data_IF_641987420502
#
_entry.id   IF_641987420502
#
_cell.length_a   1.000
_cell.length_b   1.000
_cell.length_c   1.000
_cell.angle_alpha   90.00
_cell.angle_beta   90.00
_cell.angle_gamma   90.00
#
_symmetry.space_group_name_H-M   'P 1'
#
loop_
_entity.id
_entity.type
_entity.pdbx_description
1 polymer ?
#
# COMPACT_ATOMS: atom_id res chain seq x y z
N UNK A 1 -6.41 20.41 -1.19
CA UNK A 1 -5.74 21.60 -3.06
C UNK A 1 -6.72 22.92 -2.32
N UNK A 2 -6.44 23.90 -2.36
CA UNK A 2 -7.17 25.30 -1.72
C UNK A 2 -6.94 25.99 -2.92
N UNK A 3 -7.98 26.31 -3.30
CA UNK A 3 -8.17 27.57 -4.09
C UNK A 3 -9.10 28.82 -4.58
N UNK A 4 -10.31 29.22 -5.15
CA UNK A 4 -10.79 30.18 -4.80
C UNK A 4 -12.44 30.20 -5.03
N UNK A 5 -13.22 29.88 -4.25
CA UNK A 5 -15.00 29.84 -5.00
C UNK A 5 -15.37 30.55 -5.72
N UNK A 6 -16.39 30.07 -6.23
CA UNK A 6 -17.00 31.89 -7.59
C UNK A 6 -18.34 31.10 -7.90
N UNK A 7 -18.87 32.05 -8.58
CA UNK A 7 -20.38 31.81 -9.69
C UNK A 7 -19.35 30.88 -10.50
N UNK A 8 -19.55 29.99 -11.05
CA UNK A 8 -19.76 29.10 -12.03
C UNK A 8 -19.73 29.64 -13.62
N UNK A 9 -20.30 30.55 -13.42
CA UNK A 9 -20.53 31.59 -15.06
C UNK A 9 -19.76 32.71 -14.73
N UNK A 10 -18.52 32.93 -13.84
CA UNK A 10 -17.95 33.79 -13.78
C UNK A 10 -16.41 32.95 -13.24
N UNK A 11 -16.03 31.88 -13.96
CA UNK A 11 -14.81 31.44 -13.35
C UNK A 11 -13.43 32.22 -13.05
N UNK A 12 -13.41 33.47 -14.32
CA UNK A 12 -12.14 34.19 -13.63
C UNK A 12 -12.05 35.18 -12.45
N UNK A 13 -13.24 35.03 -11.72
CA UNK A 13 -13.10 35.47 -10.21
C UNK A 13 -12.40 34.61 -9.56
N UNK A 14 -12.43 33.30 -9.39
CA UNK A 14 -11.81 32.41 -8.89
C UNK A 14 -10.82 31.82 -9.36
N UNK A 15 -10.35 30.84 -8.14
CA UNK A 15 -9.14 29.87 -8.43
C UNK A 15 -9.76 28.83 -8.88
N UNK A 16 -10.13 27.90 -9.66
CA UNK A 16 -10.15 26.07 -9.77
C UNK A 16 -10.34 24.96 -8.71
N UNK A 17 -10.39 24.93 -7.91
CA UNK A 17 -9.85 23.82 -7.31
C UNK A 17 -9.98 22.58 -7.71
N UNK A 18 -11.39 22.09 -8.59
CA UNK A 18 -11.56 21.30 -9.19
C UNK A 18 -10.62 20.44 -10.54
N UNK A 19 -10.10 21.48 -11.12
CA UNK A 19 -9.51 21.16 -12.54
C UNK A 19 -7.83 21.35 -11.87
N UNK A 20 -7.93 21.76 -10.97
CA UNK A 20 -6.27 21.78 -10.22
C UNK A 20 -5.97 20.52 -9.84
N UNK A 21 -7.11 20.06 -8.82
CA UNK A 21 -7.03 18.53 -8.66
C UNK A 21 -6.83 17.37 -9.72
N UNK A 22 -7.96 17.54 -10.69
CA UNK A 22 -7.50 16.80 -11.47
C UNK A 22 -6.46 16.85 -12.00
N UNK A 23 -5.72 17.66 -12.28
CA UNK A 23 -4.75 17.84 -13.51
C UNK A 23 -3.06 17.35 -12.06
N UNK A 24 -3.58 17.38 -11.15
CA UNK A 24 -2.76 16.93 -9.81
C UNK A 24 -2.77 15.22 -9.98
N UNK A 25 -4.09 14.59 -9.92
CA UNK A 25 -4.20 13.31 -9.97
C UNK A 25 -3.62 12.89 -11.26
N UNK A 26 -4.01 13.52 -12.47
CA UNK A 26 -3.54 12.93 -13.68
C UNK A 26 -2.11 12.71 -14.07
N UNK A 27 -1.28 14.10 -13.05
CA UNK A 27 0.42 14.07 -13.39
C UNK A 27 1.08 13.16 -12.66
N UNK A 28 0.13 12.41 -11.22
CA UNK A 28 0.79 11.82 -10.38
C UNK A 28 0.90 10.33 -10.72
N UNK A 29 -0.13 9.91 -12.11
CA UNK A 29 0.61 9.15 -12.78
C UNK A 29 1.54 8.75 -13.35
N UNK A 30 2.31 9.30 -14.10
CA UNK A 30 3.69 9.70 -14.33
C UNK A 30 4.78 9.08 -13.83
N UNK A 31 4.47 9.05 -12.20
CA UNK A 31 5.25 8.62 -11.00
C UNK A 31 5.80 7.59 -10.76
N UNK A 32 4.67 6.41 -11.66
CA UNK A 32 4.90 5.05 -11.78
C UNK A 32 5.62 5.27 -13.21
N UNK A 33 5.08 5.51 -14.16
CA UNK A 33 5.62 4.87 -15.52
C UNK A 33 6.85 5.93 -16.01
N UNK A 34 7.64 7.00 -14.90
CA UNK A 34 8.41 7.68 -15.91
C UNK A 34 9.68 7.64 -14.92
N UNK A 35 9.22 7.86 -13.42
CA UNK A 35 10.27 7.89 -12.26
C UNK A 35 10.60 6.86 -11.33
N UNK A 36 9.94 5.54 -11.26
CA UNK A 36 10.76 4.07 -10.68
C UNK A 36 10.59 3.51 -11.96
N UNK A 37 12.28 2.84 -11.77
CA UNK A 37 12.77 1.46 -12.87
C UNK A 37 11.39 0.43 -13.59
N UNK A 38 11.30 0.55 -14.52
CA UNK A 38 10.11 -0.49 -14.77
C UNK A 38 10.55 -1.83 -14.49
N UNK A 39 11.84 -2.59 -13.75
CA UNK A 39 11.78 -3.58 -13.40
C UNK A 39 11.35 -3.31 -11.73
N UNK A 40 11.09 -2.33 -11.31
CA UNK A 40 10.14 -2.57 -9.95
C UNK A 40 8.96 -2.24 -9.68
N UNK A 41 7.85 -3.10 -8.98
CA UNK A 41 6.91 -2.57 -8.92
C UNK A 41 6.35 -1.35 -7.76
N UNK A 42 5.83 -0.67 -8.21
CA UNK A 42 5.27 0.71 -7.15
C UNK A 42 3.75 0.50 -7.86
N UNK A 43 2.56 0.70 -7.03
CA UNK A 43 1.59 1.70 -7.32
C UNK A 43 0.71 2.98 -6.73
N UNK A 44 0.81 3.85 -7.30
CA UNK A 44 0.02 5.12 -7.03
C UNK A 44 -1.42 4.40 -7.57
N UNK A 45 -2.52 4.91 -6.23
CA UNK A 45 -4.02 4.73 -6.63
C UNK A 45 -4.45 5.87 -5.50
N UNK A 46 -5.19 6.92 -6.00
CA UNK A 46 -6.03 8.14 -5.59
C UNK A 46 -7.09 7.01 -5.49
N UNK A 47 -8.51 7.62 -4.74
CA UNK A 47 -8.80 5.92 -4.17
C UNK A 47 -10.70 6.79 -3.47
N UNK A 48 -10.23 7.82 -3.04
CA UNK A 48 -11.05 8.60 -2.74
C UNK A 48 -11.11 10.39 -3.16
N UNK A 49 -11.80 11.03 -4.08
CA UNK A 49 -11.93 12.66 -3.82
C UNK A 49 -13.39 13.06 -3.82
N UNK A 50 -13.13 14.81 -2.62
CA UNK A 50 -14.52 15.10 -2.51
C UNK A 50 -13.87 16.86 -3.19
N UNK A 51 -15.00 17.54 -4.02
CA UNK A 51 -15.00 18.61 -4.19
C UNK A 51 -16.67 19.17 -4.51
N UNK A 52 -16.93 20.27 -3.90
CA UNK A 52 -18.04 21.14 -4.21
C UNK A 52 -19.26 20.43 -3.49
N UNK A 53 -20.07 21.05 -3.85
CA UNK A 53 -21.73 20.71 -2.65
C UNK A 53 -22.93 21.08 -3.88
N UNK A 54 -22.64 21.79 -4.78
CA UNK A 54 -23.62 22.24 -5.92
C UNK A 54 -23.38 22.11 -7.21
N UNK A 55 -24.11 22.32 -7.95
CA UNK A 55 -23.81 22.38 -9.99
C UNK A 55 -23.36 23.83 -10.33
N UNK A 56 -23.25 25.11 -9.26
CA UNK A 56 -23.27 26.41 -10.05
C UNK A 56 -22.72 27.10 -9.56
N UNK A 57 -21.29 26.29 -8.70
CA UNK A 57 -20.39 26.90 -7.54
C UNK A 57 -19.10 26.44 -7.60
N UNK A 58 -18.64 26.94 -8.16
CA UNK A 58 -16.87 26.58 -7.94
C UNK A 58 -16.25 26.62 -6.46
N UNK A 59 -16.01 25.59 -5.70
CA UNK A 59 -15.58 25.07 -4.46
C UNK A 59 -14.30 25.63 -4.18
N UNK A 60 -14.41 25.89 -2.79
CA UNK A 60 -12.69 26.74 -2.40
C UNK A 60 -11.61 25.75 -2.40
N UNK A 61 -12.29 24.54 -2.29
CA UNK A 61 -11.38 23.37 -1.84
C UNK A 61 -11.47 21.87 -2.84
N UNK A 62 -10.96 21.33 -2.95
CA UNK A 62 -11.37 19.89 -3.31
C UNK A 62 -9.77 19.05 -2.47
N UNK A 63 -10.68 17.71 -1.97
CA UNK A 63 -9.31 16.73 -1.19
C UNK A 63 -9.15 15.71 -2.17
N UNK A 64 -8.22 15.01 -2.08
CA UNK A 64 -7.95 13.51 -2.76
C UNK A 64 -7.43 12.94 -1.84
N UNK A 65 -7.11 11.43 -1.44
CA UNK A 65 -6.77 10.88 -0.41
C UNK A 65 -6.14 9.57 -1.65
N UNK A 66 -5.35 8.42 -1.26
CA UNK A 66 -4.88 7.33 -1.81
C UNK A 66 -3.79 6.76 -1.38
N UNK A 67 -3.13 5.64 -1.79
CA UNK A 67 -2.34 5.35 -1.49
C UNK A 67 -0.45 5.11 -1.99
N UNK A 68 0.20 4.64 -1.97
CA UNK A 68 1.73 4.24 -2.56
C UNK A 68 2.02 3.39 -1.76
N UNK A 69 2.38 1.70 -3.00
CA UNK A 69 2.41 0.91 -2.08
C UNK A 69 3.83 0.63 -3.59
N UNK A 70 5.45 -0.03 -2.59
CA UNK A 70 6.61 -0.28 -2.45
C UNK A 70 6.96 -1.34 -2.04
N UNK A 71 7.98 -2.22 -2.92
CA UNK A 71 8.91 -3.25 -2.35
C UNK A 71 9.89 -2.81 -1.97
N UNK A 72 10.39 -2.02 -2.21
CA UNK A 72 11.90 -1.05 -1.70
C UNK A 72 11.73 0.29 -1.58
N UNK A 73 12.80 0.08 -0.23
CA UNK A 73 12.70 1.58 0.56
C UNK A 73 13.00 2.59 -0.35
N UNK A 74 14.22 2.72 -1.22
CA UNK A 74 14.73 3.70 -2.18
C UNK A 74 13.57 3.83 -2.55
N UNK A 75 12.67 3.32 -3.45
CA UNK A 75 11.74 3.49 -4.57
C UNK A 75 10.19 3.97 -3.55
N UNK A 76 10.22 3.74 -2.09
CA UNK A 76 9.09 4.56 -1.31
C UNK A 76 9.69 5.85 -1.07
N UNK A 77 11.05 6.51 -0.96
CA UNK A 77 11.52 7.43 -1.01
C UNK A 77 11.52 8.08 -2.02
N UNK A 78 11.55 8.01 -2.86
CA UNK A 78 11.74 8.52 -4.60
C UNK A 78 9.96 8.75 -4.67
N UNK A 79 9.13 7.88 -4.61
CA UNK A 79 7.77 8.00 -4.57
C UNK A 79 7.33 9.25 -3.81
N UNK A 80 7.68 9.15 -2.51
CA UNK A 80 7.51 10.26 -1.39
C UNK A 80 7.54 11.66 -2.04
N UNK A 81 9.38 11.95 -2.58
CA UNK A 81 9.58 13.06 -3.16
C UNK A 81 9.02 13.48 -4.22
N UNK A 82 8.84 12.43 -5.33
CA UNK A 82 8.36 12.76 -6.30
C UNK A 82 6.52 13.53 -6.48
N UNK A 83 6.09 12.63 -5.32
CA UNK A 83 4.68 12.91 -5.03
C UNK A 83 4.55 14.30 -4.74
N UNK A 84 5.40 14.65 -3.74
CA UNK A 84 5.45 16.71 -3.05
C UNK A 84 6.04 17.43 -4.28
N UNK A 85 7.30 16.55 -5.47
CA UNK A 85 7.46 17.47 -6.58
C UNK A 85 6.60 17.99 -7.78
N UNK A 86 5.58 16.48 -7.47
CA UNK A 86 4.62 16.80 -8.80
C UNK A 86 3.44 18.28 -8.13
N UNK A 87 2.97 17.72 -7.26
CA UNK A 87 1.78 18.07 -6.60
C UNK A 87 1.67 19.60 -6.11
N UNK A 88 3.07 20.10 -5.85
CA UNK A 88 3.14 21.69 -5.04
C UNK A 88 3.52 22.04 -6.64
N UNK A 89 4.11 21.38 -7.73
CA UNK A 89 4.29 22.20 -8.80
C UNK A 89 3.58 22.43 -9.81
N UNK A 90 2.89 21.35 -9.60
CA UNK A 90 1.02 21.74 -10.35
C UNK A 90 0.37 22.64 -9.82
N UNK A 91 0.54 22.43 -8.54
CA UNK A 91 -0.67 23.69 -7.72
C UNK A 91 -0.47 24.73 -8.11
N UNK A 92 0.77 25.06 -7.57
CA UNK A 92 1.47 26.33 -8.45
C UNK A 92 1.31 26.96 -9.74
N UNK A 93 1.02 25.50 -10.67
CA UNK A 93 0.85 26.41 -12.29
C UNK A 93 -0.49 25.88 -11.89
N UNK A 94 -1.40 25.58 -11.16
CA UNK A 94 -2.88 25.93 -11.65
C UNK A 94 -3.34 27.42 -10.47
N UNK A 95 -2.48 28.15 -9.74
CA UNK A 95 -2.50 29.13 -9.06
C UNK A 95 -3.80 28.87 -7.59
N UNK A 96 -3.54 27.16 -7.37
CA UNK A 96 -3.96 26.63 -6.19
C UNK A 96 -2.94 26.15 -5.20
N UNK A 97 -3.12 26.56 -3.80
CA UNK A 97 -2.43 25.72 -2.63
C UNK A 97 -2.42 24.36 -2.35
N UNK A 98 -1.50 23.24 -2.22
CA UNK A 98 -1.92 22.39 -1.89
C UNK A 98 -1.24 21.63 -0.72
N UNK A 99 -1.93 20.97 0.31
CA UNK A 99 -1.57 21.22 1.76
C UNK A 99 -1.48 19.73 1.74
N UNK A 100 -0.56 19.07 2.34
CA UNK A 100 -0.11 17.48 2.26
C UNK A 100 0.39 16.88 3.01
N UNK A 101 -1.28 15.77 3.66
CA UNK A 101 -0.91 14.95 5.00
C UNK A 101 0.21 14.00 4.43
N UNK A 102 0.85 13.45 4.82
CA UNK A 102 1.62 12.24 4.60
C UNK A 102 1.38 11.27 5.97
N UNK A 103 0.63 10.01 5.36
CA UNK A 103 0.49 9.46 6.49
C UNK A 103 1.38 8.35 6.68
N UNK A 104 3.02 7.97 7.47
CA UNK A 104 3.65 7.26 7.29
C UNK A 104 3.20 5.52 7.67
N UNK A 105 2.91 4.66 6.68
CA UNK A 105 2.72 3.21 7.22
C UNK A 105 3.63 2.59 6.77
N UNK A 106 3.45 1.03 7.58
CA UNK A 106 4.82 0.06 8.09
C UNK A 106 5.63 0.08 6.33
N UNK A 107 6.91 0.16 6.56
CA UNK A 107 7.80 -0.19 5.98
C UNK A 107 7.15 -1.68 4.57
N UNK A 108 8.25 -2.51 4.09
CA UNK A 108 8.13 -3.10 3.83
C UNK A 108 8.14 -4.66 4.27
N UNK A 109 7.70 -5.61 4.21
CA UNK A 109 7.68 -6.65 5.35
C UNK A 109 8.48 -7.72 4.51
N UNK A 110 9.94 -7.54 4.74
CA UNK A 110 11.13 -8.63 4.12
C UNK A 110 11.36 -9.99 5.36
N UNK A 111 10.92 -10.58 4.57
CA UNK A 111 11.40 -12.13 5.29
C UNK A 111 12.47 -12.50 4.97
N UNK A 112 13.29 -12.61 6.01
CA UNK A 112 14.77 -13.19 6.37
C UNK A 112 14.89 -14.24 5.75
N UNK A 113 15.76 -14.37 4.47
CA UNK A 113 16.12 -15.89 3.48
C UNK A 113 16.11 -16.99 3.83
N UNK A 114 17.37 -16.65 5.20
CA UNK A 114 17.46 -18.14 5.80
C UNK A 114 16.77 -18.64 6.50
N UNK A 115 15.94 -17.79 7.49
CA UNK A 115 15.08 -18.56 7.93
C UNK A 115 13.56 -18.99 6.94
N UNK A 116 13.85 -17.98 6.37
CA UNK A 116 12.44 -18.79 5.25
C UNK A 116 12.52 -20.19 4.53
N UNK A 117 14.05 -20.22 4.16
CA UNK A 117 14.21 -21.22 3.56
C UNK A 117 14.32 -22.42 4.94
N UNK A 118 14.44 -22.15 5.79
CA UNK A 118 14.46 -23.12 6.88
C UNK A 118 13.16 -23.56 7.23
N UNK A 119 12.69 -22.93 7.44
CA UNK A 119 11.01 -22.84 7.94
C UNK A 119 10.28 -24.00 6.64
N UNK A 120 10.17 -22.66 5.59
CA UNK A 120 9.75 -24.15 4.35
C UNK A 120 10.63 -25.37 4.56
N UNK A 121 11.40 -25.31 4.52
CA UNK A 121 12.16 -26.89 4.49
C UNK A 121 10.98 -27.77 5.85
N UNK A 122 10.83 -27.35 7.05
CA UNK A 122 9.95 -27.89 7.93
C UNK A 122 9.14 -27.58 7.63
N UNK A 123 8.01 -26.94 7.26
CA UNK A 123 6.44 -26.89 7.38
C UNK A 123 6.72 -28.42 6.30
N UNK A 124 6.81 -28.25 4.92
CA UNK A 124 7.01 -28.99 3.90
C UNK A 124 7.45 -30.35 4.27
N UNK A 125 8.03 -30.46 5.45
CA UNK A 125 8.14 -32.02 5.65
C UNK A 125 6.67 -33.08 6.77
N UNK A 126 6.01 -31.72 7.18
CA UNK A 126 4.40 -32.47 7.83
C UNK A 126 3.21 -31.78 6.78
N UNK A 127 3.88 -30.69 6.15
CA UNK A 127 2.43 -30.46 4.85
C UNK A 127 2.55 -30.60 3.52
N UNK A 128 1.86 -30.85 2.84
CA UNK A 128 2.07 -31.28 1.44
C UNK A 128 1.71 -29.86 0.26
N UNK A 129 0.71 -28.82 1.12
CA UNK A 129 0.45 -27.63 0.12
C UNK A 129 1.28 -26.65 0.74
N UNK A 130 2.23 -26.85 0.62
CA UNK A 130 3.36 -25.56 1.19
C UNK A 130 4.22 -24.83 -0.25
N UNK A 131 3.78 -23.54 -0.77
CA UNK A 131 4.01 -22.98 -1.80
C UNK A 131 4.52 -22.02 -1.30
N UNK A 132 5.41 -21.06 -2.31
CA UNK A 132 5.90 -19.64 -2.17
C UNK A 132 5.43 -19.15 -3.22
N UNK A 133 4.55 -17.97 -2.19
CA UNK A 133 3.85 -17.26 -3.04
C UNK A 133 4.20 -15.94 -4.08
N UNK A 134 3.81 -15.29 -4.39
CA UNK A 134 4.23 -14.20 -4.81
C UNK A 134 4.20 -13.25 -4.28
N UNK A 135 4.64 -11.63 -4.58
CA UNK A 135 5.02 -10.39 -3.67
C UNK A 135 3.47 -10.32 -3.88
N UNK A 136 2.97 -9.75 -2.54
CA UNK A 136 2.02 -9.13 -2.25
C UNK A 136 2.54 -7.25 -1.79
N UNK A 137 1.35 -6.62 -2.55
CA UNK A 137 1.45 -5.07 -2.11
C UNK A 137 0.29 -4.57 -1.08
N UNK A 138 -0.14 -5.96 -0.40
CA UNK A 138 -0.64 -5.49 1.07
C UNK A 138 0.35 -4.84 2.32
N UNK A 139 -0.09 -3.89 2.63
CA UNK A 139 0.55 -3.76 3.66
C UNK A 139 0.80 -4.65 5.36
N UNK A 140 1.36 -4.28 5.89
CA UNK A 140 1.48 -5.40 7.28
C UNK A 140 2.50 -5.03 8.12
N UNK A 141 1.70 -4.34 9.19
CA UNK A 141 2.34 -3.87 10.47
C UNK A 141 3.37 -5.00 10.61
N UNK A 142 3.47 -5.75 10.72
CA UNK A 142 5.02 -6.96 11.13
C UNK A 142 5.94 -6.57 10.57
N UNK A 143 6.06 -6.05 9.69
CA UNK A 143 7.00 -4.89 8.94
C UNK A 143 8.02 -4.45 10.03
N UNK A 144 7.28 -3.76 11.42
CA UNK A 144 8.24 -2.95 12.29
C UNK A 144 8.59 -4.19 12.73
N UNK A 145 8.40 -5.29 13.07
CA UNK A 145 9.30 -6.18 13.93
C UNK A 145 10.66 -7.21 13.14
N UNK A 146 10.20 -7.02 11.90
CA UNK A 146 11.11 -7.79 10.88
C UNK A 146 12.06 -6.66 10.65
N UNK A 147 11.92 -5.34 10.82
CA UNK A 147 12.88 -4.20 10.64
C UNK A 147 13.89 -4.36 11.97
N UNK A 148 13.28 -4.72 13.08
CA UNK A 148 14.18 -5.16 13.96
C UNK A 148 14.98 -6.56 14.37
N UNK A 149 14.64 -7.64 14.04
CA UNK A 149 15.16 -8.81 13.99
C UNK A 149 14.59 -9.68 12.97
N UNK A 150 15.43 -10.69 12.74
CA UNK A 150 15.18 -11.86 11.74
C UNK A 150 14.10 -12.35 11.69
N UNK A 151 12.82 -12.41 11.05
CA UNK A 151 11.78 -12.77 11.21
C UNK A 151 10.93 -13.50 9.46
N UNK A 152 10.05 -14.32 9.82
CA UNK A 152 9.60 -14.95 8.35
C UNK A 152 7.74 -13.91 9.11
N UNK A 153 7.02 -13.47 8.09
CA UNK A 153 5.78 -13.28 7.64
C UNK A 153 5.32 -14.74 6.80
N UNK A 154 4.78 -15.42 7.70
CA UNK A 154 3.61 -16.41 6.25
C UNK A 154 2.50 -16.41 5.97
N UNK A 155 1.99 -16.99 4.90
CA UNK A 155 0.37 -16.42 4.85
C UNK A 155 -0.34 -18.17 4.93
N UNK A 156 -1.48 -17.98 5.62
CA UNK A 156 -2.23 -19.60 5.80
C UNK A 156 -3.94 -19.30 4.77
N UNK A 157 -3.75 -20.15 3.76
CA UNK A 157 -4.63 -20.29 3.54
C UNK A 157 -6.01 -20.60 3.77
N UNK A 158 -7.00 -19.53 3.95
CA UNK A 158 -8.24 -19.57 4.73
C UNK A 158 -9.29 -19.99 4.12
N UNK A 159 -9.30 -20.09 2.53
CA UNK A 159 -10.65 -20.01 1.94
C UNK A 159 -9.97 -21.20 0.17
N UNK A 160 -11.27 -21.47 -0.25
CA UNK A 160 -11.38 -22.60 -1.63
C UNK A 160 -10.96 -21.13 -2.50
N UNK A 161 -10.64 -21.83 -3.67
CA UNK A 161 -10.33 -21.52 -4.80
C UNK A 161 -11.95 -20.63 -5.24
N UNK A 162 -11.42 -19.50 -5.64
CA UNK A 162 -13.04 -18.43 -6.42
C UNK A 162 -13.72 -17.83 -5.31
N UNK A 163 -13.43 -17.95 -3.39
CA UNK A 163 -13.90 -17.27 -2.83
C UNK A 163 -13.31 -15.68 -2.70
N UNK A 164 -14.36 -15.05 -2.03
CA UNK A 164 -13.99 -13.52 -2.13
C UNK A 164 -12.75 -13.28 -1.16
N UNK A 165 -12.32 -12.47 -1.99
CA UNK A 165 -10.59 -12.15 -1.06
C UNK A 165 -10.86 -11.35 0.25
N UNK A 166 -9.70 -10.63 0.48
CA UNK A 166 -9.85 -9.79 1.43
C UNK A 166 -10.29 -8.46 1.21
N UNK A 167 -11.23 -7.81 2.61
CA UNK A 167 -11.94 -6.60 2.26
C UNK A 167 -13.14 -6.88 1.54
N UNK A 168 -13.37 -7.92 0.73
CA UNK A 168 -15.10 -8.34 0.57
C UNK A 168 -16.11 -8.15 1.43
N UNK A 169 -17.24 -7.84 1.43
CA UNK A 169 -18.08 -7.81 2.53
C UNK A 169 -18.85 -9.24 3.04
N UNK A 170 -19.09 -10.07 1.73
CA UNK A 170 -18.99 -11.52 1.68
C UNK A 170 -17.74 -12.47 2.03
N UNK A 171 -16.58 -11.95 2.34
CA UNK A 171 -15.63 -12.58 2.81
C UNK A 171 -15.80 -13.71 4.01
N UNK A 172 -15.81 -14.90 3.88
CA UNK A 172 -15.43 -16.01 5.27
C UNK A 172 -14.12 -16.87 4.90
N UNK A 173 -13.76 -16.34 6.80
CA UNK A 173 -12.46 -17.46 7.16
C UNK A 173 -13.04 -18.56 7.47
N UNK A 174 -12.76 -20.15 7.07
CA UNK A 174 -13.08 -21.38 7.37
C UNK A 174 -12.47 -21.88 8.42
N UNK A 175 -13.09 -22.26 9.68
CA UNK A 175 -12.66 -22.74 10.57
C UNK A 175 -11.77 -24.02 11.02
N UNK A 176 -11.89 -24.89 9.66
CA UNK A 176 -10.43 -25.77 9.53
C UNK A 176 -9.02 -25.01 9.22
N UNK A 177 -8.79 -23.98 8.84
CA UNK A 177 -7.78 -23.30 8.77
C UNK A 177 -7.01 -23.30 10.44
N UNK A 178 -7.78 -23.34 11.24
CA UNK A 178 -7.23 -22.94 12.85
C UNK A 178 -6.15 -23.75 12.85
N UNK A 179 -6.64 -25.16 12.99
CA UNK A 179 -5.50 -26.46 12.71
C UNK A 179 -4.44 -26.03 12.18
N UNK A 180 -4.47 -25.76 11.28
CA UNK A 180 -2.88 -25.66 10.54
C UNK A 180 -2.52 -24.25 10.80
N UNK A 181 -2.75 -23.52 10.73
CA UNK A 181 -2.26 -22.38 11.66
C UNK A 181 -2.02 -22.61 13.06
N UNK A 182 -2.41 -22.98 13.85
CA UNK A 182 -1.96 -23.65 15.31
C UNK A 182 -0.73 -24.66 15.03
N UNK A 183 -0.70 -25.52 13.97
CA UNK A 183 -0.01 -26.82 13.43
C UNK A 183 1.40 -25.78 12.80
N UNK A 184 0.89 -24.48 12.38
CA UNK A 184 2.76 -24.33 11.61
C UNK A 184 2.93 -23.39 12.60
N UNK A 185 2.29 -22.55 13.69
CA UNK A 185 3.64 -21.77 14.73
C UNK A 185 3.66 -22.46 15.85
N UNK A 186 3.33 -24.23 16.31
CA UNK A 186 3.87 -25.36 17.42
C UNK A 186 5.22 -25.67 16.57
N UNK A 187 5.05 -26.03 15.60
CA UNK A 187 6.10 -27.21 15.18
C UNK A 187 7.77 -26.15 14.90
N UNK A 188 6.99 -25.07 13.64
CA UNK A 188 8.24 -24.37 14.12
C UNK A 188 8.77 -23.40 14.60
N UNK A 189 8.18 -23.10 15.96
CA UNK A 189 8.34 -22.62 17.22
C UNK A 189 9.45 -23.49 17.74
N UNK A 190 9.01 -24.95 17.71
CA UNK A 190 10.06 -26.07 18.11
C UNK A 190 11.05 -26.46 17.68
N UNK A 191 10.89 -25.87 16.29
CA UNK A 191 12.47 -26.02 15.16
C UNK A 191 13.27 -25.32 15.10
N UNK A 192 12.85 -23.96 15.52
CA UNK A 192 13.40 -22.85 15.27
C UNK A 192 14.39 -22.90 17.02
N UNK A 193 13.44 -23.34 18.28
CA UNK A 193 13.79 -23.33 19.34
C UNK A 193 15.40 -24.36 19.38
N UNK A 194 15.18 -25.27 18.84
CA UNK A 194 15.83 -26.32 18.78
C UNK A 194 17.56 -25.80 17.70
N UNK A 195 17.12 -25.17 16.53
CA UNK A 195 18.18 -24.16 15.54
C UNK A 195 19.26 -23.33 16.67
N UNK A 196 18.33 -22.54 17.26
CA UNK A 196 19.04 -21.30 18.44
C UNK A 196 19.48 -22.62 19.18
N UNK A 197 19.66 -23.45 19.80
CA UNK A 197 20.24 -24.45 20.59
C UNK A 197 21.53 -24.93 20.05
N UNK A 198 21.62 -25.27 19.01
CA UNK A 198 22.78 -25.90 18.13
C UNK A 198 23.79 -24.67 17.01
N UNK A 199 23.22 -23.71 17.05
CA UNK A 199 24.45 -22.85 16.75
C UNK A 199 24.66 -21.75 17.61
#
# INVERSE_FOLDING_TARGET
>A
VKGVGSHAAYPHEGVDSIVATTAIISSLQQLVSRNIDPQHAVVVSVTHMVAGNTWNVLPDDAIFEGTIRTFDTADRALAKKRFYDVTENVAKAYGVTAEIDWIVGPNVTYNNPELSAFLFEKTSAWHDDVVIPEASNAGEDFATYVEQIPGVFAFIGSNAPGSPGLHFSDMVLKDETIPVAVDYYVNNAFALLEKLRKG
#
